data_IF_055678250161
#
_entry.id   IF_055678250161
#
_cell.length_a   1.000
_cell.length_b   1.000
_cell.length_c   1.000
_cell.angle_alpha   90.00
_cell.angle_beta   90.00
_cell.angle_gamma   90.00
#
_symmetry.space_group_name_H-M   'P 1'
#
loop_
_entity.id
_entity.type
_entity.pdbx_description
1 polymer ?
#
# COMPACT_ATOMS: atom_id res chain seq x y z
N UNK A 1 1.58 22.83 -15.75
CA UNK A 1 -0.02 22.07 -16.27
C UNK A 1 0.08 20.77 -15.44
N UNK A 2 -0.39 20.43 -14.47
CA UNK A 2 -0.99 19.25 -13.65
C UNK A 2 -1.55 18.04 -14.60
N UNK A 3 -0.60 17.02 -15.02
CA UNK A 3 -0.87 15.83 -16.30
C UNK A 3 -2.59 15.39 -15.49
N UNK A 4 -3.56 15.36 -16.40
CA UNK A 4 -4.88 15.17 -16.38
C UNK A 4 -5.07 13.41 -15.59
N UNK A 5 -4.05 12.87 -14.90
CA UNK A 5 -4.32 11.62 -14.83
C UNK A 5 -3.65 11.80 -13.49
N UNK A 6 -2.87 12.77 -13.01
CA UNK A 6 -2.80 13.03 -11.91
C UNK A 6 -3.91 14.01 -10.68
N UNK A 7 -4.81 14.38 -11.78
CA UNK A 7 -5.81 15.24 -11.02
C UNK A 7 -6.80 14.28 -10.80
N UNK A 8 -7.30 13.25 -11.78
CA UNK A 8 -8.12 11.97 -11.85
C UNK A 8 -7.73 11.14 -10.69
N UNK A 9 -5.96 10.90 -10.42
CA UNK A 9 -6.10 10.11 -9.17
C UNK A 9 -5.71 11.33 -7.92
N UNK A 10 -5.73 12.04 -7.52
CA UNK A 10 -6.16 12.74 -6.34
C UNK A 10 -7.59 13.27 -6.48
N UNK A 11 -8.26 13.35 -7.16
CA UNK A 11 -9.56 12.93 -6.35
C UNK A 11 -9.96 11.59 -6.32
N UNK A 12 -9.85 10.31 -7.09
CA UNK A 12 -9.81 9.25 -6.40
C UNK A 12 -9.29 8.72 -5.01
N UNK A 13 -8.08 9.13 -4.65
CA UNK A 13 -7.85 9.22 -3.54
C UNK A 13 -8.42 9.80 -2.45
N UNK A 14 -9.23 11.75 -3.02
CA UNK A 14 -10.06 12.07 -1.84
C UNK A 14 -11.61 11.38 -1.93
N UNK A 15 -12.11 10.31 -2.94
CA UNK A 15 -13.05 9.77 -2.62
C UNK A 15 -12.99 8.57 -1.99
N UNK A 16 -11.77 8.09 -2.09
CA UNK A 16 -11.48 6.55 -1.30
C UNK A 16 -11.71 7.38 0.07
N UNK A 17 -10.91 7.95 0.11
CA UNK A 17 -10.91 8.65 2.17
C UNK A 17 -11.81 9.20 2.10
N UNK A 18 -12.87 9.81 1.85
CA UNK A 18 -14.49 10.07 1.96
C UNK A 18 -15.15 8.81 2.39
N UNK A 19 -15.62 7.88 1.86
CA UNK A 19 -15.75 6.58 1.61
C UNK A 19 -15.37 6.12 2.89
N UNK A 20 -13.61 5.78 3.01
CA UNK A 20 -13.61 4.95 4.34
C UNK A 20 -14.16 5.90 5.72
N UNK A 21 -14.07 7.18 5.97
CA UNK A 21 -14.36 8.17 6.63
C UNK A 21 -16.11 8.12 7.19
N UNK A 22 -16.63 8.16 5.84
CA UNK A 22 -18.35 7.52 6.46
C UNK A 22 -18.71 5.66 7.01
N UNK A 23 -17.25 5.15 6.06
CA UNK A 23 -17.77 3.45 6.96
C UNK A 23 -17.65 3.94 8.14
N UNK A 24 -16.19 4.01 8.46
CA UNK A 24 -15.91 3.86 10.36
C UNK A 24 -16.73 4.88 11.09
N UNK A 25 -17.16 5.89 10.48
CA UNK A 25 -18.26 6.62 11.36
C UNK A 25 -19.79 6.11 10.92
N UNK A 26 -20.03 5.12 9.84
CA UNK A 26 -21.00 4.17 10.28
C UNK A 26 -20.99 3.19 11.38
N UNK A 27 -19.96 2.33 11.09
CA UNK A 27 -19.44 1.63 12.38
C UNK A 27 -19.84 2.16 13.49
N UNK A 28 -18.90 3.36 14.15
CA UNK A 28 -19.14 4.27 15.26
C UNK A 28 -20.69 4.04 16.08
N UNK A 29 -21.34 4.72 14.87
CA UNK A 29 -22.97 4.76 15.16
C UNK A 29 -23.19 3.34 15.82
N UNK A 30 -23.30 2.59 15.13
CA UNK A 30 -24.04 1.11 15.15
C UNK A 30 -23.11 0.77 16.09
N UNK A 31 -21.90 0.39 16.69
CA UNK A 31 -21.96 0.00 18.20
C UNK A 31 -22.76 1.20 19.32
N UNK A 32 -22.45 2.20 18.79
CA UNK A 32 -23.00 3.50 20.22
C UNK A 32 -24.89 2.83 19.91
N UNK A 33 -25.40 2.46 19.06
CA UNK A 33 -26.83 2.10 18.63
C UNK A 33 -26.84 0.96 19.55
N UNK A 34 -25.91 0.03 19.35
CA UNK A 34 -26.19 -1.36 19.96
C UNK A 34 -26.33 -1.08 21.84
N UNK A 35 -25.27 -0.09 22.31
CA UNK A 35 -25.01 -0.09 23.43
C UNK A 35 -26.33 0.54 24.49
N UNK A 36 -26.64 1.31 23.86
CA UNK A 36 -27.99 2.25 23.61
C UNK A 36 -28.70 0.84 23.92
N UNK A 37 -29.31 -0.22 22.70
CA UNK A 37 -30.40 -0.74 22.94
C UNK A 37 -29.80 -1.73 24.09
N UNK A 38 -28.70 -2.38 24.67
CA UNK A 38 -28.33 -2.91 25.57
C UNK A 38 -28.64 -2.31 27.75
N UNK A 39 -28.87 -1.10 26.82
CA UNK A 39 -28.93 -0.78 28.13
C UNK A 39 -27.37 -0.46 28.98
N UNK A 40 -26.07 -0.32 28.12
CA UNK A 40 -24.84 -0.08 28.43
C UNK A 40 -25.00 1.22 28.27
N UNK A 41 -24.43 1.82 29.53
CA UNK A 41 -24.21 3.41 29.44
C UNK A 41 -23.24 3.67 29.35
N UNK A 42 -22.33 3.11 30.02
CA UNK A 42 -20.59 3.55 29.99
C UNK A 42 -20.08 1.57 30.11
N UNK A 43 -18.64 2.28 29.11
CA UNK A 43 -17.84 1.02 28.52
C UNK A 43 -16.20 1.08 28.90
N UNK A 44 -16.07 0.11 30.32
CA UNK A 44 -14.71 0.79 30.50
C UNK A 44 -13.85 0.73 29.57
N UNK A 45 -12.58 1.77 29.46
CA UNK A 45 -11.73 1.73 28.21
C UNK A 45 -10.86 0.67 28.30
N UNK A 46 -10.67 -0.33 28.74
CA UNK A 46 -9.59 -1.42 28.98
C UNK A 46 -10.59 -2.55 28.55
N UNK A 47 -12.06 -2.23 28.61
CA UNK A 47 -12.31 -3.60 27.66
C UNK A 47 -12.48 -3.56 26.00
N UNK A 48 -12.88 -4.63 25.86
CA UNK A 48 -12.69 -4.98 24.05
C UNK A 48 -13.41 -3.94 23.51
N UNK A 49 -15.10 -3.75 24.06
CA UNK A 49 -15.86 -2.27 23.12
C UNK A 49 -15.23 -0.95 23.40
N UNK A 50 -14.23 -0.81 24.29
CA UNK A 50 -13.88 0.40 24.80
C UNK A 50 -12.43 0.60 23.96
N UNK A 51 -11.69 -0.45 23.78
CA UNK A 51 -10.54 -0.44 23.09
C UNK A 51 -10.82 -0.22 21.31
N UNK A 52 -12.36 -1.01 20.69
CA UNK A 52 -12.37 -0.97 19.25
C UNK A 52 -12.95 0.66 19.15
N UNK A 53 -13.73 1.44 20.26
CA UNK A 53 -14.33 2.56 20.25
C UNK A 53 -12.87 3.64 19.65
N UNK A 54 -11.79 3.62 20.78
CA UNK A 54 -10.95 4.15 20.54
C UNK A 54 -10.42 3.95 19.14
N UNK A 55 -10.15 2.53 18.68
CA UNK A 55 -8.90 2.03 17.79
C UNK A 55 -10.16 3.19 16.38
N UNK A 56 -11.56 3.03 16.57
CA UNK A 56 -11.97 3.63 15.50
C UNK A 56 -12.41 5.20 15.37
N UNK A 57 -11.68 5.78 16.68
CA UNK A 57 -12.04 7.31 16.91
C UNK A 57 -10.72 7.45 16.44
N UNK A 58 -9.57 6.63 16.48
CA UNK A 58 -7.90 7.25 16.45
C UNK A 58 -8.25 7.22 14.51
N UNK A 59 -8.45 6.37 14.18
CA UNK A 59 -9.10 5.96 12.87
C UNK A 59 -9.68 7.46 11.97
N UNK A 60 -10.81 7.72 12.76
CA UNK A 60 -11.47 8.80 12.31
C UNK A 60 -11.06 10.07 12.10
N UNK A 61 -9.78 10.20 13.26
CA UNK A 61 -8.84 11.35 13.62
C UNK A 61 -7.93 11.42 12.28
N UNK A 62 -7.03 10.23 11.69
CA UNK A 62 -6.33 10.21 10.90
C UNK A 62 -7.07 10.98 10.03
N UNK A 63 -8.46 9.99 9.67
CA UNK A 63 -8.80 10.02 7.86
C UNK A 63 -9.40 11.89 7.93
N UNK A 64 -9.42 11.90 9.14
CA UNK A 64 -10.14 13.81 9.07
C UNK A 64 -9.01 14.53 9.07
N UNK A 65 -7.60 14.36 9.43
CA UNK A 65 -6.67 15.55 9.68
C UNK A 65 -5.39 15.72 8.48
N UNK A 66 -6.09 15.20 7.30
CA UNK A 66 -5.45 15.27 6.31
C UNK A 66 -3.90 15.34 6.25
N UNK A 67 -3.44 14.33 7.86
CA UNK A 67 -1.91 13.89 7.84
C UNK A 67 -1.96 12.27 7.16
N UNK A 68 -1.09 12.15 6.55
CA UNK A 68 -0.58 10.52 5.92
C UNK A 68 -1.01 9.65 6.57
N UNK A 69 -2.46 9.02 6.24
CA UNK A 69 -3.09 7.62 6.80
C UNK A 69 -1.99 6.98 6.56
N UNK A 70 -1.36 6.23 7.72
CA UNK A 70 -1.15 4.70 7.37
C UNK A 70 -1.61 3.93 7.98
N UNK A 71 -2.31 3.05 7.08
CA UNK A 71 -3.09 2.02 7.29
C UNK A 71 -2.85 0.68 8.46
N UNK A 72 -3.58 0.65 9.24
CA UNK A 72 -2.81 0.08 10.42
C UNK A 72 -2.45 -1.51 9.90
N UNK A 73 -1.35 -1.59 10.16
CA UNK A 73 -0.35 -3.51 9.95
C UNK A 73 -1.75 -4.65 10.04
N UNK A 74 -2.48 -4.67 11.23
CA UNK A 74 -3.61 -6.21 10.82
C UNK A 74 -4.61 -5.95 10.17
N UNK A 75 -4.45 -4.64 9.19
CA UNK A 75 -5.19 -4.81 8.30
C UNK A 75 -4.68 -4.50 6.91
N UNK A 76 -3.32 -3.89 6.95
CA UNK A 76 -2.88 -3.55 5.54
C UNK A 76 -2.08 -5.11 4.99
N UNK A 77 -1.95 -6.07 6.27
CA UNK A 77 -1.05 -7.47 5.66
C UNK A 77 -2.45 -8.25 4.84
N UNK A 78 -3.32 -8.72 4.75
CA UNK A 78 -4.41 -9.27 4.72
C UNK A 78 -4.80 -8.71 3.49
N UNK A 79 -5.11 -7.48 3.00
CA UNK A 79 -5.98 -6.66 1.97
C UNK A 79 -4.67 -7.07 0.88
N UNK A 80 -3.59 -6.82 1.53
CA UNK A 80 -2.12 -6.63 0.57
C UNK A 80 -2.16 -8.34 -0.01
N UNK A 81 -2.13 -8.98 0.66
CA UNK A 81 -1.99 -10.75 0.13
C UNK A 81 -3.59 -11.11 -0.90
N UNK A 82 -4.50 -10.51 -0.65
CA UNK A 82 -5.76 -10.26 -1.22
C UNK A 82 -5.54 -9.76 -2.83
N UNK A 83 -4.74 -8.40 -2.87
CA UNK A 83 -4.89 -7.91 -4.10
C UNK A 83 -3.31 -8.79 -5.20
N UNK A 84 -2.50 -9.25 -4.17
CA UNK A 84 -1.49 -9.32 -4.93
C UNK A 84 -1.67 -10.97 -5.65
N UNK A 85 -2.96 -11.93 -4.50
CA UNK A 85 -3.80 -12.84 -4.96
C UNK A 85 -4.53 -12.55 -6.30
N UNK A 86 -5.29 -11.62 -6.56
CA UNK A 86 -6.35 -10.96 -7.32
C UNK A 86 -5.28 -9.90 -8.52
N UNK A 87 -4.21 -9.36 -8.33
CA UNK A 87 -3.26 -9.37 -9.54
C UNK A 87 -3.03 -10.61 -10.71
N UNK A 88 -2.20 -11.67 -9.70
CA UNK A 88 -1.61 -12.78 -10.41
C UNK A 88 -2.68 -13.45 -10.99
N UNK A 89 -4.30 -13.23 -10.82
CA UNK A 89 -5.27 -13.75 -11.76
C UNK A 89 -5.85 -13.45 -12.54
N UNK A 90 -5.49 -11.99 -12.65
CA UNK A 90 -5.88 -11.02 -14.17
C UNK A 90 -4.31 -11.02 -14.52
N UNK A 91 -3.28 -11.38 -14.21
CA UNK A 91 -2.14 -11.12 -14.93
C UNK A 91 -2.35 -12.42 -15.90
N UNK A 92 -2.29 -13.60 -15.59
CA UNK A 92 -2.77 -15.39 -16.17
C UNK A 92 -4.11 -15.14 -16.97
N UNK A 93 -4.60 -14.50 -16.97
CA UNK A 93 -6.14 -14.06 -17.89
C UNK A 93 -5.87 -13.05 -19.08
N UNK A 94 -4.73 -12.19 -18.65
CA UNK A 94 -4.79 -10.92 -19.64
C UNK A 94 -3.38 -11.55 -20.79
N UNK A 95 -3.03 -12.68 -20.50
CA UNK A 95 -2.39 -12.88 -21.69
C UNK A 95 -2.93 -13.91 -22.38
N UNK A 96 -4.37 -14.18 -22.45
CA UNK A 96 -5.29 -14.56 -23.11
C UNK A 96 -6.76 -13.69 -23.66
N UNK A 97 -6.85 -13.01 -23.09
CA UNK A 97 -7.89 -11.97 -22.68
C UNK A 97 -7.57 -11.03 -23.04
N UNK A 98 -7.75 -10.04 -24.16
CA UNK A 98 -7.43 -8.54 -24.01
C UNK A 98 -8.26 -7.29 -23.41
N UNK A 99 -9.08 -7.65 -22.69
CA UNK A 99 -10.04 -6.69 -21.91
C UNK A 99 -9.54 -7.07 -20.42
N UNK A 100 -8.85 -7.77 -20.13
CA UNK A 100 -8.36 -8.07 -18.89
C UNK A 100 -7.30 -7.67 -18.08
N UNK A 101 -6.73 -6.96 -19.29
CA UNK A 101 -5.62 -5.89 -19.15
C UNK A 101 -5.78 -4.32 -18.59
N UNK A 102 -7.29 -4.11 -19.10
CA UNK A 102 -7.63 -3.16 -17.90
C UNK A 102 -8.09 -3.53 -16.56
N UNK A 103 -8.76 -4.25 -16.42
CA UNK A 103 -8.87 -5.08 -15.10
C UNK A 103 -7.17 -4.71 -14.58
N UNK A 104 -6.64 -5.68 -14.87
CA UNK A 104 -4.79 -5.93 -14.36
C UNK A 104 -4.64 -4.19 -14.09
N UNK A 105 -4.93 -3.65 -14.68
CA UNK A 105 -3.94 -2.06 -14.69
C UNK A 105 -5.26 -1.05 -13.65
N UNK A 106 -5.99 -1.65 -13.58
CA UNK A 106 -7.17 -1.06 -12.24
C UNK A 106 -6.19 -1.26 -10.75
N UNK A 107 -6.11 -2.79 -10.83
CA UNK A 107 -5.98 -3.77 -9.56
C UNK A 107 -4.32 -3.18 -9.26
N UNK A 108 -3.73 -2.95 -9.90
CA UNK A 108 -1.65 -2.08 -10.34
C UNK A 108 -2.40 -0.75 -9.66
N UNK A 109 -3.17 0.00 -10.43
CA UNK A 109 -3.20 1.52 -9.88
C UNK A 109 -3.95 1.33 -8.23
N UNK A 110 -4.78 0.65 -7.96
CA UNK A 110 -5.30 0.12 -6.85
C UNK A 110 -3.92 -0.20 -5.33
N UNK A 111 -2.83 -0.81 -6.08
CA UNK A 111 -1.98 -1.21 -5.30
C UNK A 111 -0.86 0.06 -5.10
N UNK A 112 -0.82 0.89 -6.32
CA UNK A 112 0.12 2.29 -5.50
C UNK A 112 -0.45 2.68 -5.18
N UNK A 113 -1.59 3.41 -4.90
CA UNK A 113 -2.94 3.97 -3.93
C UNK A 113 -2.46 3.52 -2.90
N UNK A 114 -2.63 2.21 -2.56
CA UNK A 114 -2.84 1.54 -1.07
C UNK A 114 -0.75 1.87 -0.26
N UNK A 115 -0.37 1.72 -1.30
CA UNK A 115 1.13 2.02 -1.02
C UNK A 115 1.20 3.78 -0.05
N UNK A 116 1.13 4.46 -0.69
CA UNK A 116 1.04 5.55 -0.52
C UNK A 116 0.49 5.99 0.80
N UNK A 117 -0.86 4.61 1.49
CA UNK A 117 -1.56 4.46 2.60
C UNK A 117 -0.58 3.72 3.41
N UNK A 118 0.52 3.98 3.15
CA UNK A 118 1.70 3.30 4.28
C UNK A 118 1.59 1.53 4.23
N UNK A 119 0.79 1.19 2.88
CA UNK A 119 0.93 -0.38 2.92
C UNK A 119 1.88 -0.89 2.06
N UNK A 120 3.02 -0.11 1.74
CA UNK A 120 4.83 -0.76 1.63
C UNK A 120 4.62 -2.07 2.20
N UNK A 121 4.60 -3.11 2.40
CA UNK A 121 4.70 -4.36 3.07
C UNK A 121 6.64 -4.18 3.24
N UNK A 122 6.96 -4.76 4.32
CA UNK A 122 8.47 -4.90 4.05
C UNK A 122 8.73 -5.77 3.26
N UNK A 123 9.08 -5.03 1.83
CA UNK A 123 9.68 -5.92 1.04
C UNK A 123 10.77 -6.54 1.60
N UNK A 124 10.48 -7.90 1.39
CA UNK A 124 11.27 -8.94 2.12
C UNK A 124 12.70 -8.39 2.20
N UNK A 125 13.20 -8.40 3.55
CA UNK A 125 14.89 -8.31 3.91
C UNK A 125 14.92 -9.47 3.04
N UNK A 126 15.52 -9.44 1.76
CA UNK A 126 16.52 -10.83 1.68
C UNK A 126 17.14 -11.05 2.27
N UNK A 127 17.40 -12.29 2.66
CA UNK A 127 18.29 -13.07 3.84
C UNK A 127 19.98 -12.04 3.42
N UNK A 128 19.99 -11.61 4.12
CA UNK A 128 21.99 -10.87 3.50
C UNK A 128 22.50 -12.57 3.44
N UNK A 129 22.73 -12.33 1.97
CA UNK A 129 23.46 -13.46 1.99
C UNK A 129 24.43 -13.11 2.53
N UNK A 130 25.21 -14.07 3.69
CA UNK A 130 26.06 -14.37 4.81
C UNK A 130 27.26 -14.05 3.56
N UNK A 131 28.15 -13.50 3.71
CA UNK A 131 29.62 -13.49 2.72
C UNK A 131 30.32 -14.01 3.34
N UNK A 132 30.13 -15.90 2.74
CA UNK A 132 31.09 -17.13 3.25
C UNK A 132 31.47 -17.90 2.09
N UNK A 133 32.36 -17.07 1.24
CA UNK A 133 33.01 -18.49 0.42
C UNK A 133 34.69 -17.65 -0.02
N UNK A 134 35.73 -18.31 0.60
CA UNK A 134 36.81 -17.68 0.66
C UNK A 134 37.42 -17.37 -1.42
N UNK A 135 38.32 -16.15 -1.30
CA UNK A 135 38.87 -15.65 -2.25
C UNK A 135 39.72 -16.98 -2.76
N UNK A 136 39.83 -16.71 -4.03
CA UNK A 136 41.26 -17.03 -5.09
C UNK A 136 41.73 -15.69 -5.63
N UNK A 137 43.59 -15.89 -5.44
CA UNK A 137 43.94 -14.86 -5.27
C UNK A 137 44.19 -13.92 -7.03
N UNK A 138 44.10 -12.71 -5.73
CA UNK A 138 44.48 -11.54 -6.64
C UNK A 138 45.77 -11.53 -7.74
N UNK A 139 45.78 -11.77 -9.11
CA UNK A 139 47.08 -10.97 -9.85
C UNK A 139 47.15 -9.73 -10.45
N UNK A 140 47.67 -9.07 -10.53
CA UNK A 140 47.79 -7.47 -10.62
C UNK A 140 47.29 -6.67 -11.87
N UNK A 141 46.84 -5.62 -12.47
CA UNK A 141 46.61 -4.80 -13.25
C UNK A 141 48.37 -4.51 -13.44
N UNK A 142 48.07 -3.68 -14.84
CA UNK A 142 48.48 -2.43 -15.06
C UNK A 142 47.74 -1.57 -15.62
N UNK A 143 46.60 -0.28 -15.30
CA UNK A 143 46.35 0.48 -15.79
C UNK A 143 46.50 0.88 -17.48
N UNK A 144 45.91 0.97 -18.43
CA UNK A 144 45.83 2.57 -19.28
C UNK A 144 44.29 2.68 -19.40
N UNK A 145 44.12 4.42 -19.25
CA UNK A 145 43.00 4.53 -19.69
C UNK A 145 42.76 4.95 -21.77
N UNK A 146 42.16 4.63 -22.17
CA UNK A 146 41.65 4.79 -23.95
C UNK A 146 40.47 5.25 -24.19
N UNK A 147 40.40 6.33 -24.54
CA UNK A 147 39.26 6.89 -24.88
C UNK A 147 38.91 6.42 -26.28
N UNK A 148 37.75 5.89 -26.81
CA UNK A 148 37.73 5.84 -28.32
C UNK A 148 37.23 7.17 -28.79
N UNK A 149 37.65 7.62 -29.89
CA UNK A 149 37.41 9.20 -30.58
C UNK A 149 36.87 7.89 -32.11
N UNK A 150 35.67 7.85 -32.04
CA UNK A 150 34.76 7.25 -33.66
C UNK A 150 35.92 8.41 -34.44
N UNK A 151 35.98 7.60 -35.62
CA UNK A 151 36.66 8.92 -37.12
C UNK A 151 35.10 8.76 -37.65
N UNK A 152 35.07 10.14 -38.38
CA UNK A 152 33.80 10.73 -39.40
C UNK A 152 35.16 10.68 -40.34
N UNK A 153 34.53 9.80 -41.83
CA UNK A 153 34.94 9.77 -42.64
C UNK A 153 33.88 11.08 -43.48
N UNK A 154 34.51 11.44 -44.38
CA UNK A 154 34.39 12.72 -45.34
C UNK A 154 33.40 12.30 -46.57
#
# INVERSE_FOLDING_TARGET
MTNPVDEALQRARQHLRNSALEGAQAISTLIEATMHASDITSVAADSMIGQIQQQLADLIAVLKGNSNFSMPRALAEPLAAALDAEIRRWEHRSQSDPDARLVLRAFLGMRELLWEMGMRGSEQEAPASSPDKPSPPRNPHPTRNRVQRFKLDD
#
